data_IF_513619249998
#
_entry.id   IF_513619249998
#
_cell.length_a   1.000
_cell.length_b   1.000
_cell.length_c   1.000
_cell.angle_alpha   90.00
_cell.angle_beta   90.00
_cell.angle_gamma   90.00
#
_symmetry.space_group_name_H-M   'P 1'
#
loop_
_entity.id
_entity.type
_entity.pdbx_description
1 polymer ?
#
# COMPACT_ATOMS: atom_id res chain seq x y z
N UNK A 1 22.18 -29.72 5.96
CA UNK A 1 22.37 -28.40 6.95
C UNK A 1 22.01 -27.36 5.85
N UNK A 2 20.98 -27.25 5.87
CA UNK A 2 20.08 -25.74 5.23
C UNK A 2 20.23 -24.91 6.24
N UNK A 3 20.80 -23.65 5.68
CA UNK A 3 21.27 -22.53 6.54
C UNK A 3 20.02 -21.90 5.97
N UNK A 4 19.15 -21.58 7.06
CA UNK A 4 18.37 -20.62 7.14
C UNK A 4 18.95 -19.01 6.82
N UNK A 5 19.17 -18.32 5.65
CA UNK A 5 19.35 -17.51 5.66
C UNK A 5 18.63 -16.12 6.12
N UNK A 6 19.11 -15.14 6.95
CA UNK A 6 18.91 -14.52 7.17
C UNK A 6 16.93 -13.75 6.48
N UNK A 7 15.61 -13.88 6.86
CA UNK A 7 14.25 -13.42 6.62
C UNK A 7 14.59 -12.09 6.03
N UNK A 8 14.57 -11.86 4.67
CA UNK A 8 14.49 -9.96 4.29
C UNK A 8 13.12 -9.77 5.69
N UNK A 9 13.72 -8.62 6.15
CA UNK A 9 12.41 -8.00 7.07
C UNK A 9 10.87 -7.83 5.64
N UNK A 10 10.21 -8.37 5.62
CA UNK A 10 8.83 -8.26 4.80
C UNK A 10 8.85 -6.51 5.02
N UNK A 11 8.58 -5.42 4.19
CA UNK A 11 8.58 -4.57 4.16
C UNK A 11 6.49 -4.38 4.41
N UNK A 12 5.92 -5.47 4.05
CA UNK A 12 4.56 -5.33 4.51
C UNK A 12 4.06 -6.35 5.60
N UNK A 13 3.45 -6.10 6.46
CA UNK A 13 2.50 -6.65 7.66
C UNK A 13 2.05 -7.87 7.15
N UNK A 14 0.76 -7.87 6.17
CA UNK A 14 0.01 -8.90 5.40
C UNK A 14 1.35 -10.58 4.97
N UNK A 15 0.50 -11.80 5.20
CA UNK A 15 0.88 -12.78 4.51
C UNK A 15 0.73 -12.30 3.12
N UNK A 16 1.28 -13.00 1.68
CA UNK A 16 0.92 -12.08 1.12
C UNK A 16 1.71 -13.18 -0.36
N UNK A 17 0.65 -13.55 -1.27
CA UNK A 17 1.05 -14.14 -2.72
C UNK A 17 2.04 -13.48 -3.23
N UNK A 18 2.55 -13.99 -4.40
CA UNK A 18 3.73 -13.65 -5.23
C UNK A 18 2.95 -12.44 -5.73
N UNK A 19 1.41 -12.42 -6.36
CA UNK A 19 0.45 -11.51 -6.89
C UNK A 19 0.12 -10.73 -5.91
N UNK A 20 -0.19 -10.81 -4.85
CA UNK A 20 -0.65 -9.89 -3.78
C UNK A 20 0.77 -8.89 -3.74
N UNK A 21 1.87 -9.62 -3.38
CA UNK A 21 3.31 -8.59 -3.09
C UNK A 21 3.51 -7.76 -4.04
N UNK A 22 3.44 -8.01 -5.85
CA UNK A 22 3.58 -7.39 -6.81
C UNK A 22 2.38 -6.30 -6.52
N UNK A 23 1.52 -6.61 -6.54
CA UNK A 23 0.53 -5.34 -6.52
C UNK A 23 0.85 -4.21 -5.10
N UNK A 24 1.20 -4.93 -4.10
CA UNK A 24 1.78 -4.09 -2.89
C UNK A 24 2.87 -3.27 -3.42
N UNK A 25 3.78 -3.44 -4.09
CA UNK A 25 4.90 -3.16 -4.67
C UNK A 25 4.53 -1.73 -5.68
N UNK A 26 3.47 -2.49 -6.61
CA UNK A 26 2.79 -1.53 -7.56
C UNK A 26 2.45 -0.11 -7.42
N UNK A 27 1.13 -0.32 -6.13
CA UNK A 27 0.84 0.59 -4.89
C UNK A 27 1.69 1.35 -4.17
N UNK A 28 2.90 0.82 -4.05
CA UNK A 28 3.14 2.04 -3.27
C UNK A 28 4.36 2.93 -4.42
N UNK A 29 4.83 2.30 -5.27
CA UNK A 29 5.38 3.16 -6.61
C UNK A 29 3.90 3.86 -7.02
N UNK A 30 3.12 3.93 -6.93
CA UNK A 30 2.01 5.05 -7.60
C UNK A 30 2.01 5.92 -6.61
N UNK A 31 1.83 5.82 -5.18
CA UNK A 31 1.56 6.69 -4.36
C UNK A 31 2.72 7.56 -4.08
N UNK A 32 4.55 6.94 -4.42
CA UNK A 32 5.12 8.05 -4.36
C UNK A 32 5.48 8.74 -5.51
N UNK A 33 4.89 8.19 -6.94
CA UNK A 33 4.81 9.34 -7.90
C UNK A 33 3.83 10.38 -7.79
N UNK A 34 2.63 9.87 -7.54
CA UNK A 34 1.45 10.46 -7.78
C UNK A 34 1.63 11.68 -6.34
N UNK A 35 1.79 11.57 -4.97
CA UNK A 35 1.46 12.66 -4.57
C UNK A 35 3.03 12.89 -3.72
N UNK A 36 3.82 12.47 -4.21
CA UNK A 36 5.32 12.81 -3.72
C UNK A 36 5.68 12.44 -2.12
N UNK A 37 5.12 11.31 -1.65
CA UNK A 37 5.01 10.76 -0.47
C UNK A 37 6.45 9.78 -0.80
N UNK A 38 6.92 9.82 0.75
CA UNK A 38 8.69 8.52 0.87
C UNK A 38 7.78 6.83 0.44
N UNK A 39 8.52 5.87 0.01
CA UNK A 39 8.12 4.73 -0.20
C UNK A 39 7.69 4.02 1.42
N UNK A 40 8.66 4.74 2.44
CA UNK A 40 8.00 4.40 3.81
C UNK A 40 7.18 4.45 4.10
N UNK A 41 6.23 5.77 4.08
CA UNK A 41 5.12 6.33 4.31
C UNK A 41 4.25 5.68 3.27
N UNK A 42 4.70 5.34 2.07
CA UNK A 42 3.58 4.29 1.21
C UNK A 42 3.00 2.89 2.17
N UNK A 43 4.20 2.47 2.16
CA UNK A 43 4.64 1.16 2.68
C UNK A 43 3.35 1.34 3.92
N UNK A 44 4.29 2.31 4.96
CA UNK A 44 2.99 2.18 6.57
C UNK A 44 1.36 2.43 5.90
N UNK A 45 1.31 3.22 4.76
CA UNK A 45 -0.20 3.64 4.24
C UNK A 45 -0.47 1.79 4.27
N UNK A 46 -0.08 1.38 3.22
CA UNK A 46 -0.18 0.23 2.65
C UNK A 46 -0.47 -0.94 4.25
N UNK A 47 0.51 -1.21 4.59
CA UNK A 47 0.24 -2.15 5.96
C UNK A 47 -0.85 -1.51 7.21
N UNK A 48 -1.37 -0.28 7.23
CA UNK A 48 -2.44 0.32 8.25
C UNK A 48 -3.70 -0.17 7.46
N UNK A 49 -3.48 0.21 6.16
CA UNK A 49 -4.93 -0.63 5.61
C UNK A 49 -5.51 -1.87 5.54
N UNK A 50 -4.34 -2.62 5.39
CA UNK A 50 -4.91 -4.41 5.21
C UNK A 50 -4.14 -4.81 6.48
N UNK A 51 -3.52 -4.29 7.64
CA UNK A 51 -3.22 -4.85 8.82
C UNK A 51 -3.89 -6.07 9.46
N UNK A 52 -3.42 -7.22 9.60
CA UNK A 52 -4.34 -8.62 10.10
C UNK A 52 -5.49 -9.07 8.96
N UNK A 53 -5.56 -8.49 7.36
CA UNK A 53 -5.78 -8.85 6.66
C UNK A 53 -4.74 -10.37 5.99
N UNK A 54 -5.22 -11.49 5.53
CA UNK A 54 -4.53 -12.57 5.26
C UNK A 54 -4.58 -12.04 3.76
N UNK A 55 -3.72 -11.67 3.07
CA UNK A 55 -3.18 -11.97 1.19
C UNK A 55 -2.45 -12.90 0.52
N UNK A 56 -2.15 -13.84 1.68
CA UNK A 56 -1.85 -15.35 0.71
C UNK A 56 -2.48 -15.97 0.04
N UNK A 57 -3.64 -16.34 0.07
CA UNK A 57 -4.53 -16.77 -1.18
C UNK A 57 -5.38 -15.79 -2.27
N UNK A 58 -5.55 -16.32 -3.32
CA UNK A 58 -6.10 -15.15 -4.18
C UNK A 58 -7.16 -14.61 -3.93
N UNK A 59 -7.51 -13.30 -3.79
CA UNK A 59 -8.40 -12.29 -3.36
C UNK A 59 -8.59 -11.54 -4.35
N UNK A 60 -9.45 -12.32 -5.10
CA UNK A 60 -10.11 -11.55 -6.31
C UNK A 60 -11.05 -10.17 -5.93
N UNK A 61 -11.31 -9.76 -4.83
CA UNK A 61 -11.67 -8.28 -4.67
C UNK A 61 -10.36 -7.68 -4.09
N UNK A 62 -9.36 -7.57 -4.30
CA UNK A 62 -8.03 -6.69 -4.09
C UNK A 62 -7.03 -7.12 -5.37
N UNK A 63 -7.09 -8.42 -5.95
CA UNK A 63 -6.32 -8.15 -7.13
C UNK A 63 -7.51 -7.88 -8.51
N UNK A 64 -8.95 -7.13 -8.44
CA UNK A 64 -9.64 -7.00 -9.44
C UNK A 64 -9.12 -5.66 -10.01
N UNK A 65 -8.82 -5.00 -8.93
CA UNK A 65 -8.24 -3.62 -9.11
C UNK A 65 -6.82 -3.24 -9.24
N UNK A 66 -6.17 -2.15 -9.93
CA UNK A 66 -4.67 -2.19 -9.85
C UNK A 66 -4.34 -0.84 -9.09
N UNK A 67 -2.92 -0.79 -8.78
CA UNK A 67 -2.40 0.11 -7.89
C UNK A 67 -2.83 1.26 -8.17
N UNK A 68 -2.23 2.11 -8.77
CA UNK A 68 -3.13 3.35 -8.98
C UNK A 68 -4.97 3.73 -8.78
N UNK A 69 -5.48 2.77 -8.80
CA UNK A 69 -6.45 2.54 -8.19
C UNK A 69 -6.40 2.96 -6.63
N UNK A 70 -5.85 1.47 -5.77
CA UNK A 70 -5.60 1.05 -4.60
C UNK A 70 -4.99 2.45 -3.86
N UNK A 71 -3.47 2.88 -4.60
CA UNK A 71 -3.17 4.21 -4.32
C UNK A 71 -3.96 5.65 -3.78
N UNK A 72 -4.81 5.69 -4.56
CA UNK A 72 -5.94 6.61 -4.41
C UNK A 72 -6.42 6.48 -3.25
N UNK A 73 -7.30 5.24 -3.41
CA UNK A 73 -8.22 4.44 -2.26
C UNK A 73 -7.45 4.71 -1.06
N UNK A 74 -6.41 3.96 -0.90
CA UNK A 74 -5.73 4.43 0.66
C UNK A 74 -5.16 5.43 0.71
N UNK A 75 -4.43 6.41 -0.33
CA UNK A 75 -4.60 7.86 0.38
C UNK A 75 -5.08 8.80 0.88
N UNK A 76 -6.65 8.88 0.31
CA UNK A 76 -7.64 9.63 0.17
C UNK A 76 -8.71 8.85 1.19
N UNK A 77 -8.50 7.36 2.00
CA UNK A 77 -9.08 7.11 2.77
C UNK A 77 -10.36 6.37 2.48
N UNK A 78 -10.74 5.67 1.01
CA UNK A 78 -11.90 5.83 0.32
C UNK A 78 -12.63 7.35 -0.48
N UNK A 79 -12.44 8.09 0.14
CA UNK A 79 -12.83 9.32 -0.55
C UNK A 79 -12.37 9.96 -1.56
N UNK A 80 -12.11 8.85 -2.67
CA UNK A 80 -11.49 9.69 -3.89
C UNK A 80 -13.29 10.43 -4.76
N UNK A 81 -12.84 11.47 -4.80
CA UNK A 81 -14.10 12.13 -6.00
C UNK A 81 -13.87 12.19 -7.24
N UNK A 82 -12.56 12.18 -7.74
CA UNK A 82 -12.82 12.01 -9.03
C UNK A 82 -11.56 11.05 -9.33
N UNK A 83 -12.02 9.92 -10.24
CA UNK A 83 -10.57 8.65 -10.67
C UNK A 83 -9.82 9.19 -12.02
N UNK A 84 -10.26 10.21 -12.50
CA UNK A 84 -9.40 10.72 -13.81
C UNK A 84 -7.82 11.08 -13.64
N UNK A 85 -6.89 10.36 -14.33
CA UNK A 85 -5.36 10.90 -14.24
C UNK A 85 -4.77 12.17 -13.85
N UNK A 86 -5.91 13.09 -14.60
CA UNK A 86 -5.78 14.29 -14.91
C UNK A 86 -6.78 15.06 -13.83
N UNK A 87 -7.57 14.54 -12.85
CA UNK A 87 -8.30 15.09 -11.61
C UNK A 87 -7.47 16.05 -11.31
N UNK A 88 -7.98 17.51 -10.14
CA UNK A 88 -7.22 18.55 -9.76
C UNK A 88 -7.35 17.48 -8.19
N UNK A 89 -6.45 17.56 -7.61
CA UNK A 89 -6.61 17.05 -6.53
C UNK A 89 -6.24 17.70 -4.96
N UNK A 90 -6.01 19.01 -5.35
CA UNK A 90 -5.53 20.11 -4.46
C UNK A 90 -6.39 20.17 -3.35
N UNK A 91 -7.67 20.00 -3.36
CA UNK A 91 -8.48 20.73 -2.77
C UNK A 91 -9.10 19.20 -1.80
N UNK A 92 -8.90 18.11 -1.97
CA UNK A 92 -9.29 16.91 -1.51
C UNK A 92 -8.43 16.36 0.36
N UNK A 93 -9.90 15.82 0.75
CA UNK A 93 -9.11 15.75 2.02
C UNK A 93 -8.44 14.37 2.11
N UNK A 94 -7.12 14.34 2.43
CA UNK A 94 -6.19 13.15 2.68
C UNK A 94 -6.64 12.50 3.91
N UNK A 95 -6.51 10.86 3.75
CA UNK A 95 -6.08 10.03 5.12
C UNK A 95 -5.03 10.86 5.81
N UNK A 96 -4.73 10.90 7.10
CA UNK A 96 -3.96 10.96 7.69
C UNK A 96 -2.83 9.93 7.77
N UNK A 97 -1.68 9.86 7.79
CA UNK A 97 -0.67 8.68 7.81
C UNK A 97 -0.49 8.61 9.00
N UNK A 98 0.00 7.12 9.31
CA UNK A 98 0.25 6.36 10.23
C UNK A 98 1.51 7.07 11.23
N UNK A 99 0.74 7.00 12.46
CA UNK A 99 1.88 7.92 13.31
C UNK A 99 3.28 7.13 13.49
N UNK A 100 4.80 7.90 13.02
CA UNK A 100 5.86 8.03 12.72
C UNK A 100 6.58 6.97 14.09
N UNK A 101 6.84 5.68 14.27
CA UNK A 101 7.52 4.92 15.08
C UNK A 101 6.42 4.34 15.52
N UNK A 102 5.16 4.12 14.84
CA UNK A 102 4.10 2.92 14.65
C UNK A 102 4.45 1.52 14.10
N UNK A 103 4.08 0.78 14.51
CA UNK A 103 4.60 -0.68 13.75
C UNK A 103 4.00 -0.82 12.54
N UNK A 104 3.66 0.49 11.74
CA UNK A 104 3.34 0.08 10.47
C UNK A 104 4.49 0.39 9.70
N UNK A 105 5.35 0.96 10.13
CA UNK A 105 6.71 1.84 9.41
C UNK A 105 7.47 0.90 9.38
N UNK A 106 7.80 0.04 8.55
CA UNK A 106 8.71 -1.35 8.46
C UNK A 106 9.92 -0.93 7.69
N UNK A 107 10.22 0.31 6.85
CA UNK A 107 11.01 0.52 6.22
C UNK A 107 12.13 1.89 6.91
#
# INVERSE_FOLDING_TARGET
MGATEPNATSEYLMATSADSLDLLDAIAAEMVELFSITRGEAVARINAQWCGIDLSQENELILHEDGYYWGLSIYFGGEVADWSPTADRSGWTTRPAPPAGSKFWTV
#
